data_IF_115076015765
#
_entry.id   IF_115076015765
#
_cell.length_a   1.000
_cell.length_b   1.000
_cell.length_c   1.000
_cell.angle_alpha   90.00
_cell.angle_beta   90.00
_cell.angle_gamma   90.00
#
_symmetry.space_group_name_H-M   'P 1'
#
loop_
_entity.id
_entity.type
_entity.pdbx_description
1 polymer ?
#
# COMPACT_ATOMS: atom_id res chain seq x y z
N UNK A 1 -20.17 17.07 11.92
CA UNK A 1 -19.68 17.31 13.14
C UNK A 1 -19.13 16.12 13.76
N UNK A 2 -19.22 15.01 13.23
CA UNK A 2 -18.53 13.93 14.31
C UNK A 2 -16.97 13.48 13.36
N UNK A 3 -16.76 14.56 11.85
CA UNK A 3 -15.39 13.79 11.00
C UNK A 3 -14.05 14.03 12.05
N UNK A 4 -14.02 14.58 12.60
CA UNK A 4 -12.62 14.97 13.87
C UNK A 4 -13.01 13.31 14.48
N UNK A 5 -13.57 12.58 14.84
CA UNK A 5 -13.75 11.83 15.55
C UNK A 5 -13.37 10.19 15.34
N UNK A 6 -13.76 10.33 13.95
CA UNK A 6 -13.22 8.85 12.86
C UNK A 6 -11.66 8.86 12.23
N UNK A 7 -11.28 10.09 12.40
CA UNK A 7 -9.72 9.56 12.25
C UNK A 7 -9.08 9.73 13.29
N UNK A 8 -9.10 7.90 13.10
CA UNK A 8 -8.42 7.56 14.36
C UNK A 8 -7.02 8.74 14.60
N UNK A 9 -6.61 9.37 15.77
CA UNK A 9 -5.04 9.81 15.81
C UNK A 9 -4.00 9.08 15.83
N UNK A 10 -3.23 8.77 14.91
CA UNK A 10 -2.02 8.05 14.96
C UNK A 10 -1.21 8.81 16.19
N UNK A 11 -0.67 7.90 17.18
CA UNK A 11 0.17 8.46 18.08
C UNK A 11 1.56 7.96 17.45
N UNK A 12 2.42 8.62 17.73
CA UNK A 12 4.14 8.09 17.45
C UNK A 12 4.24 6.96 18.24
N UNK A 13 4.70 5.77 17.12
CA UNK A 13 5.02 4.61 17.88
C UNK A 13 4.18 3.44 17.36
N UNK A 14 2.87 4.27 16.77
CA UNK A 14 1.81 3.00 16.32
C UNK A 14 2.60 2.55 15.45
N UNK A 15 2.11 0.98 15.41
CA UNK A 15 2.26 -0.04 14.03
C UNK A 15 1.43 0.36 13.27
N UNK A 16 1.86 0.26 11.78
CA UNK A 16 0.91 0.84 11.04
C UNK A 16 1.24 -0.45 9.90
N UNK A 17 0.31 -1.43 9.21
CA UNK A 17 0.49 -2.39 8.08
C UNK A 17 -0.08 -1.96 6.93
N UNK A 18 0.69 -2.25 6.12
CA UNK A 18 0.78 -2.52 4.85
C UNK A 18 0.70 -3.31 3.91
N UNK A 19 -0.70 -3.67 2.82
CA UNK A 19 -0.56 -4.57 1.97
C UNK A 19 -0.60 -3.78 0.32
N UNK A 20 0.18 -4.95 -0.54
CA UNK A 20 0.75 -4.42 -1.57
C UNK A 20 0.04 -5.43 -2.70
N UNK A 21 -0.63 -4.85 -3.53
CA UNK A 21 -0.89 -5.54 -4.88
C UNK A 21 0.01 -5.25 -6.18
N UNK A 22 0.14 -5.88 -6.81
CA UNK A 22 0.50 -5.89 -8.01
C UNK A 22 -0.75 -6.00 -9.50
N UNK A 23 -0.99 -5.49 -10.22
CA UNK A 23 -2.03 -5.86 -11.21
C UNK A 23 -1.37 -5.23 -12.64
N UNK A 24 -1.91 -6.00 -13.53
CA UNK A 24 -0.71 -5.82 -15.24
C UNK A 24 -0.57 -5.02 -15.51
N UNK A 25 -1.10 -3.63 -15.12
CA UNK A 25 -0.81 -2.11 -15.52
C UNK A 25 -0.49 -1.20 -14.31
N UNK A 26 -0.64 -1.42 -12.98
CA UNK A 26 -0.61 -0.82 -11.70
C UNK A 26 -0.11 -1.71 -10.75
N UNK A 27 0.74 -0.57 -9.72
CA UNK A 27 1.07 -1.10 -8.83
C UNK A 27 0.12 -0.55 -7.60
N UNK A 28 -0.12 -1.44 -6.51
CA UNK A 28 -1.54 -0.69 -5.07
C UNK A 28 -1.25 -0.94 -3.95
N UNK A 29 -1.18 0.26 -3.13
CA UNK A 29 -0.56 -0.34 -1.80
C UNK A 29 -2.27 0.43 -0.89
N UNK A 30 -2.42 -0.21 0.62
CA UNK A 30 -3.05 0.48 1.56
C UNK A 30 -2.37 0.19 2.60
N UNK A 31 -2.60 1.15 3.41
CA UNK A 31 -2.03 1.46 4.86
C UNK A 31 -3.05 1.38 5.85
N UNK A 32 -2.61 0.72 6.41
CA UNK A 32 -3.75 0.34 7.94
C UNK A 32 -2.93 0.55 9.43
N UNK A 33 -4.04 1.24 10.10
CA UNK A 33 -4.35 1.26 11.29
C UNK A 33 -4.88 0.36 12.23
N UNK A 34 -4.26 -1.13 12.57
CA UNK A 34 -5.11 -2.12 13.55
C UNK A 34 -4.95 -1.64 14.76
N UNK A 35 -6.72 -1.65 15.46
CA UNK A 35 -6.93 -0.95 16.02
C UNK A 35 -8.60 -1.61 16.67
N UNK A 36 -8.28 -2.11 18.02
CA UNK A 36 -9.32 -3.17 18.53
C UNK A 36 -9.80 -4.23 17.52
N UNK A 37 -8.72 -5.03 16.89
CA UNK A 37 -8.81 -5.95 15.86
C UNK A 37 -9.75 -5.82 14.50
N UNK A 38 -10.18 -4.56 14.27
CA UNK A 38 -9.96 -3.75 13.00
C UNK A 38 -9.02 -3.09 12.42
N UNK A 39 -9.16 -3.18 11.34
CA UNK A 39 -8.23 -2.79 10.13
C UNK A 39 -8.92 -1.26 10.01
N UNK A 40 -8.36 0.04 10.17
CA UNK A 40 -8.57 0.80 9.82
C UNK A 40 -7.82 1.32 8.25
N UNK A 41 -8.58 1.69 7.17
CA UNK A 41 -7.60 2.36 6.23
C UNK A 41 -7.10 3.72 6.79
N UNK A 42 -6.06 4.05 6.29
CA UNK A 42 -5.25 5.32 6.83
C UNK A 42 -4.88 5.89 5.35
N UNK A 43 -4.30 5.57 4.73
CA UNK A 43 -3.57 6.00 3.31
C UNK A 43 -4.06 4.72 1.93
N UNK A 44 -4.40 5.25 0.87
CA UNK A 44 -4.48 4.00 -0.50
C UNK A 44 -3.12 5.26 -1.21
N UNK A 45 -2.69 4.26 -1.83
CA UNK A 45 -1.56 4.70 -3.09
C UNK A 45 -1.90 3.75 -4.39
N UNK A 46 -1.81 4.28 -5.17
CA UNK A 46 -1.81 3.98 -6.79
C UNK A 46 -0.74 4.84 -7.65
N UNK A 47 -0.32 3.29 -8.55
CA UNK A 47 0.79 4.09 -9.12
C UNK A 47 0.67 3.15 -10.41
N UNK A 48 -0.10 3.96 -11.93
CA UNK A 48 0.24 3.04 -13.02
C UNK A 48 1.83 3.31 -13.65
N UNK A 49 2.13 1.64 -14.34
CA UNK A 49 3.19 1.36 -14.90
C UNK A 49 3.66 1.85 -15.77
N UNK A 50 4.83 2.30 -16.05
CA UNK A 50 5.18 2.75 -17.31
C UNK A 50 5.81 1.68 -18.25
N UNK A 51 6.01 1.70 -19.25
CA UNK A 51 5.87 0.83 -20.55
C UNK A 51 7.22 -0.38 -19.57
N UNK A 52 8.20 0.45 -19.37
CA UNK A 52 9.48 -0.50 -18.60
C UNK A 52 9.07 -1.02 -17.56
N UNK A 53 8.44 -0.23 -16.45
CA UNK A 53 7.91 -1.26 -15.46
C UNK A 53 7.61 -2.21 -15.34
N UNK A 54 6.34 -2.26 -16.53
CA UNK A 54 5.23 -3.31 -16.88
C UNK A 54 6.39 -4.51 -17.43
N UNK A 55 6.99 -4.12 -17.51
CA UNK A 55 8.19 -5.45 -17.53
C UNK A 55 8.85 -6.08 -16.49
N UNK A 56 9.06 -5.57 -15.66
CA UNK A 56 9.44 -5.97 -13.99
C UNK A 56 9.03 -7.24 -13.94
N UNK A 57 9.70 -8.09 -13.34
CA UNK A 57 9.42 -9.12 -12.74
C UNK A 57 8.42 -8.74 -11.30
N UNK A 58 7.32 -9.59 -11.09
CA UNK A 58 6.42 -9.33 -10.39
C UNK A 58 6.63 -9.28 -8.52
N UNK A 59 7.49 -9.87 -8.20
CA UNK A 59 8.98 -9.77 -6.86
C UNK A 59 9.28 -8.35 -6.97
N UNK A 60 9.47 -7.58 -8.37
CA UNK A 60 10.38 -6.09 -8.24
C UNK A 60 9.43 -4.88 -8.46
N UNK A 61 7.90 -5.88 -8.89
CA UNK A 61 6.53 -5.01 -8.89
C UNK A 61 6.35 -4.66 -7.51
N UNK A 62 6.73 -5.73 -7.07
CA UNK A 62 5.88 -5.76 -5.18
C UNK A 62 6.76 -4.83 -4.39
N UNK A 63 8.28 -4.80 -4.93
CA UNK A 63 9.23 -3.87 -4.09
C UNK A 63 8.92 -2.57 -4.75
N UNK A 64 8.87 -2.09 -5.66
CA UNK A 64 8.38 -1.03 -6.10
C UNK A 64 7.19 -0.73 -5.48
N UNK A 65 5.72 -1.39 -5.53
CA UNK A 65 4.85 -1.06 -4.84
C UNK A 65 5.21 -0.30 -3.43
N UNK A 66 6.10 -1.06 -2.77
CA UNK A 66 6.63 -0.33 -1.39
C UNK A 66 7.55 0.93 -1.81
N UNK A 67 8.10 1.17 -2.41
CA UNK A 67 9.59 1.78 -2.27
C UNK A 67 8.57 3.26 -2.80
N UNK A 68 7.31 2.86 -3.78
CA UNK A 68 6.32 4.13 -3.84
C UNK A 68 5.87 4.51 -2.80
N UNK A 69 5.37 3.88 -2.29
CA UNK A 69 4.05 4.04 -0.67
C UNK A 69 5.23 4.81 0.45
N UNK A 70 6.18 4.12 0.38
CA UNK A 70 7.67 4.85 1.26
C UNK A 70 7.14 6.47 1.02
N UNK A 71 7.75 6.40 -0.70
CA UNK A 71 7.69 7.72 -1.17
C UNK A 71 7.22 8.76 -0.69
N UNK A 72 5.48 8.51 -1.16
CA UNK A 72 4.41 8.79 -0.52
C UNK A 72 3.98 9.39 0.45
N UNK A 73 4.08 8.11 1.46
CA UNK A 73 3.95 7.74 2.58
C UNK A 73 4.75 8.45 3.51
N UNK A 74 5.56 9.27 3.30
CA UNK A 74 7.23 9.69 3.94
C UNK A 74 6.86 9.85 5.74
N UNK A 75 5.78 10.76 5.66
CA UNK A 75 5.97 10.99 7.33
C UNK A 75 5.00 9.88 8.54
N UNK A 76 4.16 8.89 7.69
CA UNK A 76 4.06 7.77 7.54
C UNK A 76 4.93 6.48 7.94
N UNK A 77 5.97 6.30 6.91
CA UNK A 77 6.79 6.05 7.31
C UNK A 77 7.99 6.27 8.34
N UNK A 78 8.31 7.30 8.56
CA UNK A 78 9.36 8.05 9.40
C UNK A 78 8.76 8.00 10.80
N UNK A 79 7.05 8.09 11.26
CA UNK A 79 6.92 7.73 12.19
C UNK A 79 6.53 6.67 13.23
N UNK A 80 6.26 5.88 12.08
CA UNK A 80 6.09 4.57 12.74
C UNK A 80 6.42 3.27 12.07
N UNK A 81 6.68 1.87 12.96
CA UNK A 81 6.91 0.42 12.19
C UNK A 81 5.71 0.43 11.48
N UNK A 82 6.25 -0.06 10.35
CA UNK A 82 5.44 -0.50 9.20
C UNK A 82 5.93 -2.31 9.08
N UNK A 83 4.51 -2.89 9.51
CA UNK A 83 4.42 -4.15 8.67
C UNK A 83 4.06 -4.33 7.76
N UNK A 84 4.71 -4.75 6.56
CA UNK A 84 4.51 -5.01 5.30
C UNK A 84 3.69 -6.96 5.21
N UNK A 85 2.79 -6.56 4.68
CA UNK A 85 2.08 -8.45 5.12
C UNK A 85 2.12 -8.81 3.64
N UNK A 86 2.67 -9.78 3.75
CA UNK A 86 2.91 -10.57 1.91
C UNK A 86 3.04 -11.94 2.19
N UNK A 87 3.31 -12.56 1.34
CA UNK A 87 3.14 -14.20 1.48
C UNK A 87 4.46 -14.35 0.41
N UNK A 88 4.96 -13.33 -0.36
CA UNK A 88 5.90 -13.45 -1.34
C UNK A 88 7.43 -13.09 -0.43
N UNK A 89 8.58 -13.63 -1.09
CA UNK A 89 9.59 -13.50 -0.74
C UNK A 89 10.16 -11.86 -0.87
N UNK A 90 9.72 -11.22 -0.45
CA UNK A 90 10.01 -9.49 -0.66
C UNK A 90 11.31 -9.48 0.40
N UNK A 91 11.27 -9.55 1.56
CA UNK A 91 12.05 -9.64 2.76
C UNK A 91 13.73 -10.15 1.64
N UNK A 92 14.11 -11.29 1.42
CA UNK A 92 14.79 -12.12 1.07
C UNK A 92 15.44 -11.45 0.10
N UNK A 93 14.13 -10.66 -1.26
CA UNK A 93 14.76 -10.02 -2.44
C UNK A 93 15.40 -9.08 -2.10
N UNK A 94 14.86 -7.97 -0.83
CA UNK A 94 15.60 -7.10 -1.04
C UNK A 94 16.69 -6.98 -0.04
N UNK A 95 17.26 -8.12 1.25
CA UNK A 95 18.15 -8.56 1.45
C UNK A 95 19.34 -9.17 1.22
N UNK A 96 19.09 -9.69 0.22
CA UNK A 96 20.22 -9.63 -1.11
C UNK A 96 20.01 -9.24 -2.75
N UNK A 97 20.14 -8.01 -2.73
CA UNK A 97 19.48 -7.40 -3.66
C UNK A 97 20.57 -7.88 -5.05
N UNK A 98 21.73 -8.90 -5.29
CA UNK A 98 22.57 -8.70 -6.44
C UNK A 98 22.45 -8.84 -7.69
N UNK A 99 21.24 -9.17 -7.70
CA UNK A 99 20.51 -9.61 -9.20
C UNK A 99 19.82 -8.49 -10.25
N UNK A 100 19.36 -7.44 -9.25
CA UNK A 100 19.43 -6.05 -10.06
C UNK A 100 19.51 -4.66 -9.32
N UNK A 101 20.47 -3.71 -9.65
CA UNK A 101 20.75 -2.77 -9.40
C UNK A 101 19.80 -1.77 -9.28
N UNK A 102 18.18 -1.92 -9.71
CA UNK A 102 17.00 -1.05 -9.36
C UNK A 102 16.92 -2.00 -7.57
N UNK A 103 16.70 -3.79 -7.25
CA UNK A 103 16.76 -3.70 -6.31
C UNK A 103 17.60 -3.16 -5.23
N UNK A 104 19.02 -3.14 -5.38
CA UNK A 104 20.35 -2.72 -4.92
C UNK A 104 19.48 -1.04 -4.07
N UNK A 105 19.18 -0.15 -4.85
CA UNK A 105 18.97 0.90 -4.36
C UNK A 105 17.64 1.53 -3.89
N UNK A 106 16.62 0.51 -4.53
CA UNK A 106 15.39 -0.11 -3.34
C UNK A 106 15.74 0.20 -1.90
N UNK A 107 16.74 -1.15 -1.55
CA UNK A 107 16.95 -1.63 -0.72
C UNK A 107 17.66 -0.84 0.61
N UNK A 108 18.67 0.17 -0.23
CA UNK A 108 19.02 1.25 0.56
C UNK A 108 18.05 2.23 0.90
N UNK A 109 17.05 2.43 -0.15
CA UNK A 109 15.97 3.47 0.47
C UNK A 109 15.61 3.14 1.66
N UNK A 110 14.77 2.00 1.30
CA UNK A 110 14.33 1.23 2.36
C UNK A 110 14.42 1.18 3.42
N UNK A 111 15.77 1.01 3.75
CA UNK A 111 16.98 0.58 4.55
C UNK A 111 16.73 1.88 5.77
N UNK A 112 16.15 3.23 5.91
CA UNK A 112 15.75 4.38 6.30
C UNK A 112 14.51 4.08 7.03
N UNK A 113 14.52 3.08 6.80
CA UNK A 113 12.56 3.04 7.59
C UNK A 113 12.85 1.36 8.62
N UNK A 114 11.97 1.80 9.48
CA UNK A 114 11.50 0.87 10.39
C UNK A 114 10.61 -0.08 9.61
N UNK A 115 10.92 -1.10 9.11
CA UNK A 115 10.03 -2.20 7.97
C UNK A 115 10.04 -3.56 8.55
N UNK A 116 9.07 -4.41 8.44
CA UNK A 116 8.54 -5.37 9.25
C UNK A 116 8.38 -6.39 8.10
N UNK A 117 8.91 -7.32 7.65
CA UNK A 117 7.89 -8.08 6.80
C UNK A 117 7.00 -9.45 7.70
N UNK A 118 5.88 -9.46 7.45
CA UNK A 118 4.86 -10.74 8.20
C UNK A 118 3.94 -10.94 7.06
N UNK A 119 3.67 -12.26 7.11
CA UNK A 119 2.98 -13.23 6.89
C UNK A 119 1.03 -12.71 6.71
N UNK A 120 1.01 -12.41 5.20
CA UNK A 120 -0.75 -12.60 5.45
C UNK A 120 -1.29 -12.81 5.71
N UNK A 121 -2.28 -13.03 6.53
CA UNK A 121 -3.27 -14.18 7.17
C UNK A 121 -4.73 -13.90 6.12
N UNK A 122 -4.98 -14.83 5.95
CA UNK A 122 -6.05 -15.23 4.76
C UNK A 122 -7.41 -14.39 5.32
N UNK A 123 -7.87 -14.12 6.65
CA UNK A 123 -8.87 -14.04 7.59
C UNK A 123 -8.83 -12.16 7.45
N UNK A 124 -7.94 -11.83 7.61
CA UNK A 124 -7.61 -10.49 7.64
C UNK A 124 -7.23 -9.64 6.35
N UNK A 125 -7.71 -10.13 5.25
CA UNK A 125 -7.07 -9.57 4.01
C UNK A 125 -8.32 -9.43 2.90
N UNK A 126 -9.09 -9.61 3.74
CA UNK A 126 -10.90 -9.74 3.17
C UNK A 126 -11.47 -7.99 2.85
N UNK A 127 -11.41 -7.06 3.60
CA UNK A 127 -11.84 -5.74 3.31
C UNK A 127 -10.73 -5.09 2.19
N UNK A 128 -9.94 -5.66 2.41
CA UNK A 128 -8.24 -5.26 1.02
C UNK A 128 -8.41 -6.16 -0.33
N UNK A 129 -8.76 -7.04 -0.29
CA UNK A 129 -9.06 -7.95 -1.63
C UNK A 129 -10.58 -7.03 -2.00
N UNK A 130 -11.40 -6.80 -0.86
CA UNK A 130 -12.75 -6.13 -1.84
C UNK A 130 -12.43 -4.92 -2.11
N UNK A 131 -11.87 -4.03 -1.34
CA UNK A 131 -11.25 -3.14 -1.92
C UNK A 131 -10.79 -2.70 -2.94
N UNK A 132 -9.35 -3.78 -2.96
CA UNK A 132 -8.64 -3.92 -4.26
C UNK A 132 -9.71 -4.44 -5.98
N UNK A 133 -10.69 -4.89 -5.61
CA UNK A 133 -11.40 -5.76 -6.73
C UNK A 133 -12.28 -4.27 -7.08
N UNK A 134 -12.56 -3.52 -6.52
CA UNK A 134 -13.76 -2.40 -6.20
C UNK A 134 -12.68 -1.32 -7.33
N UNK A 135 -11.55 -1.24 -7.20
CA UNK A 135 -10.71 -0.60 -8.33
C UNK A 135 -10.27 -1.31 -9.61
N UNK A 136 -10.44 -2.39 -9.49
CA UNK A 136 -10.02 -3.43 -10.73
C UNK A 136 -11.23 -3.43 -11.48
N UNK A 137 -12.26 -3.53 -11.18
CA UNK A 137 -13.37 -3.62 -11.84
C UNK A 137 -14.28 -2.58 -11.66
N UNK A 138 -14.17 -1.55 -12.81
CA UNK A 138 -15.59 -0.37 -12.73
C UNK A 138 -17.14 -0.67 -12.57
N UNK A 139 -17.27 -2.16 -12.77
CA UNK A 139 -18.53 -2.38 -13.03
C UNK A 139 -19.18 -2.77 -11.52
N UNK A 140 -18.37 -3.27 -11.19
CA UNK A 140 -18.62 -4.03 -9.45
C UNK A 140 -19.02 -3.03 -8.74
N UNK A 141 -18.69 -1.72 -8.99
CA UNK A 141 -18.85 -0.60 -7.81
C UNK A 141 -20.36 0.07 -7.60
N UNK A 142 -21.35 -1.02 -8.57
CA UNK A 142 -22.66 -0.54 -8.00
C UNK A 142 -23.12 -1.62 -6.83
N UNK A 143 -22.21 -2.26 -6.75
CA UNK A 143 -22.95 -3.65 -5.32
C UNK A 143 -22.00 -2.98 -4.07
N UNK A 144 -20.93 -1.99 -4.30
CA UNK A 144 -20.80 -2.13 -2.48
C UNK A 144 -20.95 -0.58 -2.31
N UNK A 145 -22.42 -0.32 -2.18
CA UNK A 145 -22.53 0.66 -1.30
C UNK A 145 -22.02 0.44 0.32
N UNK A 146 -21.41 -0.73 0.72
CA UNK A 146 -20.58 -0.83 1.70
C UNK A 146 -19.19 0.17 2.23
N UNK A 147 -18.85 0.64 0.87
CA UNK A 147 -17.92 1.02 1.30
C UNK A 147 -17.91 2.84 1.12
N UNK A 148 -19.12 3.19 0.90
CA UNK A 148 -19.59 4.90 1.22
C UNK A 148 -18.81 4.83 2.74
N UNK A 149 -18.61 4.06 3.42
CA UNK A 149 -17.91 4.11 4.74
C UNK A 149 -17.30 5.48 4.76
N UNK A 150 -17.76 6.64 5.19
CA UNK A 150 -16.74 7.92 5.80
C UNK A 150 -15.16 7.37 5.61
N UNK A 151 -14.56 6.45 6.15
CA UNK A 151 -13.46 6.05 6.80
C UNK A 151 -12.33 6.02 5.31
N UNK A 152 -12.81 6.23 3.88
CA UNK A 152 -11.41 6.46 3.09
C UNK A 152 -11.47 8.30 3.04
N UNK A 153 -10.59 8.89 3.29
CA UNK A 153 -10.37 10.40 3.14
C UNK A 153 -10.67 11.12 1.47
N UNK A 154 -11.60 11.84 1.33
CA UNK A 154 -11.41 12.12 0.34
C UNK A 154 -9.76 12.50 -0.73
N UNK A 155 -9.03 12.58 -0.09
CA UNK A 155 -8.00 12.50 -0.60
C UNK A 155 -7.61 11.42 -1.47
N UNK A 156 -7.90 10.25 -0.84
CA UNK A 156 -7.34 9.01 -1.03
C UNK A 156 -7.96 8.85 -2.99
N UNK A 157 -9.54 9.04 -2.91
CA UNK A 157 -10.00 9.57 -3.82
C UNK A 157 -9.79 9.98 -5.19
N UNK A 158 -8.96 11.28 -4.67
CA UNK A 158 -8.09 11.87 -5.50
C UNK A 158 -6.84 11.32 -5.92
N UNK A 159 -6.26 10.72 -5.40
CA UNK A 159 -5.09 10.16 -5.36
C UNK A 159 -5.38 9.10 -6.87
N UNK A 160 -6.11 8.36 -6.31
CA UNK A 160 -6.67 7.10 -7.33
C UNK A 160 -7.34 7.69 -8.65
N UNK A 161 -7.77 8.75 -8.77
CA UNK A 161 -8.65 9.49 -10.03
C UNK A 161 -7.03 10.13 -10.74
N UNK A 162 -6.21 10.54 -9.96
CA UNK A 162 -5.23 11.11 -10.30
C UNK A 162 -3.79 10.32 -10.92
N UNK A 163 -4.17 9.07 -11.08
CA UNK A 163 -2.80 7.75 -10.95
C UNK A 163 -2.22 8.19 -12.38
N UNK A 164 -2.57 9.51 -13.21
CA UNK A 164 -2.09 9.72 -14.30
C UNK A 164 -1.09 10.95 -13.94
N UNK A 165 -0.83 11.65 -13.16
CA UNK A 165 0.08 12.59 -13.22
C UNK A 165 1.28 12.20 -12.21
N UNK A 166 2.06 11.39 -12.38
CA UNK A 166 2.89 10.71 -12.00
C UNK A 166 3.62 10.30 -13.24
N UNK A 167 3.34 10.62 -14.34
CA UNK A 167 4.42 10.05 -15.36
C UNK A 167 5.50 10.80 -15.60
N UNK A 168 5.81 11.80 -15.05
CA UNK A 168 6.97 12.74 -15.25
C UNK A 168 7.71 12.49 -13.95
#
# INVERSE_FOLDING_TARGET
>A
MSRASLLSTLELGDILMIYLSVLATAVISLLIQPKESVEHPVHYVSKALQDAEIRYPDIEKLAFALVVSARRLRPNFQAHTIHVLTNQPLKQVLQNPETSERLVKWAIELGEFDIHYKPRLATKGQAVADFILEFTNPQASTSTQVITEPSVPSSLLHIASNGNVDLT
#
